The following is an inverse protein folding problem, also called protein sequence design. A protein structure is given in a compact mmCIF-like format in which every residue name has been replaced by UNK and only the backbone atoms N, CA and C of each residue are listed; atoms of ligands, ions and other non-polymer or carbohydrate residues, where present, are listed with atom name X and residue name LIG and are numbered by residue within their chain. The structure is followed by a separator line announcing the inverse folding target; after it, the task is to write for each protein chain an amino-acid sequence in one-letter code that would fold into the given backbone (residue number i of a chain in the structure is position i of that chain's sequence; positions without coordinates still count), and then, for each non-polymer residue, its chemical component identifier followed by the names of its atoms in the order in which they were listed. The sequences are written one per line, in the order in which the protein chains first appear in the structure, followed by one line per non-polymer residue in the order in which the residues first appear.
data_IF_748591977395
#
_entry.id   IF_748591977395
#
_cell.length_a   1.000
_cell.length_b   1.000
_cell.length_c   1.000
_cell.angle_alpha   90.00
_cell.angle_beta   90.00
_cell.angle_gamma   90.00
#
_symmetry.space_group_name_H-M   'P 1'
#
loop_
_entity.id
_entity.type
_entity.pdbx_description
1 polymer ?
#
# COMPACT_ATOMS: atom_id res chain seq x y z
N UNK A 1 17.68 25.02 -17.24
CA UNK A 1 16.48 23.87 -17.56
C UNK A 1 15.97 23.22 -16.64
N UNK A 2 14.37 23.58 -16.22
CA UNK A 2 13.90 23.12 -15.27
C UNK A 2 13.90 21.44 -15.22
N UNK A 3 13.73 21.17 -13.71
CA UNK A 3 14.22 19.52 -13.70
C UNK A 3 12.73 19.22 -14.12
N UNK A 4 12.90 18.73 -14.87
CA UNK A 4 11.20 17.60 -15.29
C UNK A 4 11.33 16.24 -14.71
N UNK A 5 12.61 15.16 -14.38
CA UNK A 5 12.27 14.23 -13.69
C UNK A 5 13.63 14.38 -12.45
N UNK A 6 12.82 13.57 -11.36
CA UNK A 6 13.97 13.19 -10.07
C UNK A 6 13.54 11.96 -9.28
N UNK A 7 14.68 11.78 -8.73
CA UNK A 7 13.99 10.54 -7.57
C UNK A 7 13.97 11.71 -6.71
N UNK A 8 12.46 10.81 -5.86
CA UNK A 8 12.65 11.89 -4.80
C UNK A 8 13.06 11.85 -3.77
N UNK A 9 12.93 12.58 -2.84
CA UNK A 9 13.84 13.15 -1.41
C UNK A 9 13.18 11.98 -0.80
N UNK A 10 11.62 11.61 -0.33
CA UNK A 10 11.16 11.05 0.13
C UNK A 10 11.17 9.29 -0.09
N UNK A 11 12.02 9.21 -0.99
CA UNK A 11 12.56 8.07 -1.32
C UNK A 11 13.77 7.21 -0.87
N UNK A 12 14.16 6.09 -0.55
CA UNK A 12 15.83 5.17 -0.37
C UNK A 12 16.74 5.07 -0.97
N UNK A 13 17.65 4.67 -1.08
CA UNK A 13 18.46 3.96 -2.17
C UNK A 13 18.46 2.46 -2.18
N UNK A 14 17.27 2.00 -1.20
CA UNK A 14 17.00 0.40 -1.60
C UNK A 14 16.70 0.17 -2.34
N UNK A 15 17.46 -1.12 -3.27
CA UNK A 15 16.29 -1.53 -4.85
C UNK A 15 15.31 -2.51 -4.15
N UNK A 16 14.04 -2.27 -4.73
CA UNK A 16 12.83 -2.77 -5.02
C UNK A 16 12.53 -3.70 -5.15
N UNK A 17 12.23 -4.73 -4.52
CA UNK A 17 12.24 -6.43 -4.62
C UNK A 17 10.92 -6.72 -5.70
N UNK A 18 10.49 -6.07 -6.05
CA UNK A 18 9.11 -6.76 -7.27
C UNK A 18 9.85 -7.15 -8.49
N UNK A 19 8.58 -7.74 -9.00
CA UNK A 19 9.00 -8.13 -10.11
C UNK A 19 9.46 -7.44 -11.31
N UNK A 20 10.22 -7.74 -12.19
CA UNK A 20 10.62 -6.28 -13.22
C UNK A 20 8.95 -6.55 -14.27
N UNK A 21 8.95 -5.21 -14.64
CA UNK A 21 7.40 -5.10 -15.47
C UNK A 21 6.71 -4.63 -14.46
N UNK A 22 6.57 -5.16 -12.81
CA UNK A 22 5.59 -4.95 -11.88
C UNK A 22 5.47 -3.43 -11.44
N UNK A 23 3.83 -2.37 -11.69
CA UNK A 23 3.85 -1.44 -11.49
C UNK A 23 3.77 -0.69 -9.78
N UNK A 24 4.23 -1.87 -9.44
CA UNK A 24 3.99 -1.14 -7.84
C UNK A 24 5.59 -0.42 -7.43
N UNK A 25 6.72 -0.15 -8.28
CA UNK A 25 7.79 0.50 -8.32
C UNK A 25 7.34 1.69 -8.66
N UNK A 26 6.57 2.25 -9.52
CA UNK A 26 6.02 3.73 -10.31
C UNK A 26 5.28 3.54 -8.89
N UNK A 27 4.19 3.17 -8.84
CA UNK A 27 3.14 3.51 -7.75
C UNK A 27 4.45 4.02 -6.39
N UNK A 28 4.63 3.14 -5.98
CA UNK A 28 6.09 4.05 -4.66
C UNK A 28 6.43 5.35 -5.11
N UNK A 29 7.47 5.31 -6.18
CA UNK A 29 7.95 6.29 -6.60
C UNK A 29 6.88 7.30 -6.67
N UNK A 30 5.80 7.56 -7.22
CA UNK A 30 5.16 8.50 -7.13
C UNK A 30 4.16 9.07 -5.78
N UNK A 31 3.83 7.90 -4.87
CA UNK A 31 3.96 8.23 -3.26
C UNK A 31 4.91 8.98 -2.89
N UNK A 32 6.08 8.84 -3.47
CA UNK A 32 7.15 9.55 -2.72
C UNK A 32 7.58 10.69 -2.98
N UNK A 33 6.89 10.68 -4.45
CA UNK A 33 6.81 12.09 -4.90
C UNK A 33 5.87 13.01 -4.48
N UNK A 34 4.69 12.63 -4.25
CA UNK A 34 3.64 13.51 -3.64
C UNK A 34 3.76 13.91 -2.16
N UNK A 35 4.94 13.04 -1.55
CA UNK A 35 4.89 14.04 -0.37
C UNK A 35 6.06 14.35 -0.19
N UNK A 36 7.18 14.50 -1.04
CA UNK A 36 7.59 15.77 -1.60
C UNK A 36 7.07 17.01 -1.68
N UNK A 37 6.17 16.73 -2.53
CA UNK A 37 5.22 18.38 -2.88
C UNK A 37 4.83 19.01 -2.37
N UNK A 38 4.06 17.71 -0.87
CA UNK A 38 2.92 18.05 0.51
C UNK A 38 4.38 19.14 1.42
N UNK A 39 5.45 18.12 1.15
CA UNK A 39 6.12 19.04 2.27
C UNK A 39 5.83 18.37 3.66
N UNK A 40 5.81 16.75 3.53
CA UNK A 40 4.79 16.36 4.93
C UNK A 40 5.97 14.91 5.49
N UNK A 41 6.97 15.08 4.71
CA UNK A 41 8.20 13.59 5.07
C UNK A 41 7.81 13.76 6.51
N UNK A 42 8.54 14.52 7.16
CA UNK A 42 8.97 15.00 8.66
C UNK A 42 7.44 14.00 9.63
N UNK A 43 5.96 14.51 9.12
CA UNK A 43 5.15 14.22 9.71
C UNK A 43 4.40 12.64 9.24
N UNK A 44 4.68 12.13 8.23
CA UNK A 44 4.54 10.73 7.45
C UNK A 44 4.45 9.64 8.12
N UNK A 45 3.49 8.76 8.42
CA UNK A 45 3.81 7.29 8.74
C UNK A 45 3.51 6.40 7.84
N UNK A 46 4.27 5.32 6.91
CA UNK A 46 3.50 4.61 6.14
C UNK A 46 3.31 3.30 7.07
N UNK A 47 1.90 2.26 6.62
CA UNK A 47 2.13 1.47 6.67
C UNK A 47 2.08 0.62 5.69
N UNK A 48 2.66 -0.98 5.73
CA UNK A 48 3.13 -1.62 4.80
C UNK A 48 2.89 -3.37 5.61
N UNK A 49 1.04 -3.79 4.82
CA UNK A 49 0.75 -4.60 5.41
C UNK A 49 1.12 -5.99 4.30
N UNK A 50 1.12 -7.06 4.63
CA UNK A 50 1.77 -8.29 4.08
C UNK A 50 1.22 -8.23 3.03
N UNK A 51 1.86 -8.24 1.47
CA UNK A 51 1.30 -8.91 0.36
C UNK A 51 2.97 -8.24 -0.22
N UNK A 52 2.91 -8.01 -1.96
CA UNK A 52 4.13 -8.15 -2.53
C UNK A 52 4.88 -6.57 -2.31
N UNK A 53 3.58 -5.59 -1.70
CA UNK A 53 4.30 -4.33 -0.98
C UNK A 53 5.05 -4.48 0.69
N UNK A 54 5.02 -5.43 1.42
CA UNK A 54 5.15 -5.49 2.23
C UNK A 54 6.74 -4.88 3.25
N UNK A 55 7.39 -4.38 2.20
CA UNK A 55 8.99 -4.10 2.04
C UNK A 55 8.87 -2.58 2.25
N UNK A 56 7.55 -1.50 2.36
CA UNK A 56 7.57 -0.34 1.98
C UNK A 56 8.22 0.65 2.83
N UNK A 57 8.27 -0.03 4.16
CA UNK A 57 9.38 0.48 5.08
C UNK A 57 10.68 0.72 4.89
N UNK A 58 11.12 0.24 3.78
CA UNK A 58 12.80 0.08 3.42
C UNK A 58 12.63 1.15 2.41
N UNK A 59 11.14 1.51 1.51
CA UNK A 59 11.30 2.67 0.27
C UNK A 59 11.29 3.99 0.30
N UNK A 60 10.89 4.31 2.07
CA UNK A 60 10.30 5.53 1.88
C UNK A 60 11.69 6.10 3.31
N UNK A 61 12.02 7.46 3.05
CA UNK A 61 12.57 7.89 4.20
C UNK A 61 11.40 8.21 5.19
N UNK A 62 11.03 7.87 5.86
CA UNK A 62 9.22 8.38 6.46
C UNK A 62 9.03 7.47 7.48
N UNK A 63 8.97 7.46 8.70
CA UNK A 63 8.46 6.48 9.97
C UNK A 63 7.75 5.74 8.84
N UNK A 64 7.68 3.74 9.36
CA UNK A 64 6.83 2.97 8.86
C UNK A 64 6.39 1.93 9.85
N UNK A 65 5.36 1.68 10.10
CA UNK A 65 4.66 0.50 10.76
C UNK A 65 4.50 -0.94 9.74
N UNK A 66 5.07 -1.81 9.90
CA UNK A 66 4.44 -3.42 9.31
C UNK A 66 3.24 -3.86 10.12
N UNK A 67 2.17 -3.88 9.24
CA UNK A 67 0.87 -4.42 10.06
C UNK A 67 0.73 -5.80 9.01
N UNK A 68 0.11 -6.45 10.34
CA UNK A 68 -0.09 -7.95 9.96
C UNK A 68 -1.32 -8.05 9.08
N UNK A 69 -1.38 -8.98 7.70
CA UNK A 69 -2.66 -9.09 6.71
C UNK A 69 -4.39 -8.78 7.16
N UNK A 70 -4.34 -7.66 6.55
CA UNK A 70 -5.87 -7.20 6.57
C UNK A 70 -5.90 -5.85 7.73
N UNK A 71 -4.76 -5.81 8.67
CA UNK A 71 -5.03 -5.17 9.88
C UNK A 71 -4.37 -3.36 9.37
N UNK A 72 -4.14 -3.52 8.33
CA UNK A 72 -3.60 -2.10 8.07
C UNK A 72 -4.39 -0.66 8.19
N UNK A 73 -5.84 -1.01 8.05
CA UNK A 73 -6.66 -0.20 8.21
C UNK A 73 -6.92 0.40 9.76
N UNK A 74 -7.01 -0.67 10.25
CA UNK A 74 -7.33 -1.12 12.39
C UNK A 74 -5.62 -0.52 12.60
N UNK A 75 -4.53 -0.53 12.28
CA UNK A 75 -3.72 0.07 12.71
C UNK A 75 -3.04 1.37 12.42
N UNK A 76 -4.08 1.96 11.12
CA UNK A 76 -3.85 3.39 10.56
C UNK A 76 -4.87 4.31 11.38
N UNK A 77 -5.79 3.54 12.27
CA UNK A 77 -6.95 4.10 12.50
C UNK A 77 -5.90 4.29 14.38
N UNK A 78 -5.28 3.68 14.68
CA UNK A 78 -5.03 3.63 16.01
C UNK A 78 -3.75 5.04 16.13
N UNK A 79 -2.46 4.47 14.86
CA UNK A 79 -2.00 5.74 14.48
C UNK A 79 -2.27 7.53 14.74
N UNK A 80 -3.72 7.18 13.77
CA UNK A 80 -3.78 8.92 13.41
C UNK A 80 -4.83 9.22 15.12
N UNK A 81 -5.44 8.66 15.74
CA UNK A 81 -5.86 8.77 16.45
C UNK A 81 -4.85 8.81 17.80
N UNK A 82 -3.89 8.42 17.95
CA UNK A 82 -2.48 8.44 18.85
C UNK A 82 -1.69 9.73 18.83
N UNK A 83 -1.75 10.46 17.45
CA UNK A 83 -1.26 11.31 17.35
C UNK A 83 -2.01 12.26 16.03
N UNK A 84 -2.89 13.06 16.06
CA UNK A 84 -4.01 13.50 15.13
C UNK A 84 -2.54 14.11 14.08
N UNK A 85 -1.64 14.75 14.34
CA UNK A 85 -0.89 15.25 13.70
C UNK A 85 -0.07 15.18 12.31
N UNK A 86 0.04 13.55 12.75
CA UNK A 86 0.83 12.34 11.98
C UNK A 86 -0.34 12.38 10.65
N UNK A 87 0.53 12.80 9.06
CA UNK A 87 0.12 12.05 8.12
C UNK A 87 0.12 10.43 8.08
N UNK A 88 -1.34 9.50 7.74
CA UNK A 88 -1.03 8.15 7.79
C UNK A 88 -1.24 7.62 6.68
N UNK A 89 -0.45 6.79 5.49
CA UNK A 89 -0.50 6.89 4.89
C UNK A 89 -0.83 5.22 4.32
N UNK A 90 -1.77 4.39 3.92
CA UNK A 90 -1.58 2.76 3.90
C UNK A 90 -1.22 2.45 2.60
N UNK A 91 -0.28 1.51 2.12
CA UNK A 91 -0.77 1.05 0.97
C UNK A 91 -0.98 -1.05 0.82
N UNK A 92 -2.08 -1.05 0.13
CA UNK A 92 -3.05 -2.65 0.55
C UNK A 92 -3.22 -2.71 -0.08
N UNK A 93 -3.00 -4.25 -1.00
CA UNK A 93 -3.62 -4.68 -2.35
C UNK A 93 -5.00 -4.76 -2.04
N UNK A 94 -5.44 -5.46 -3.20
CA UNK A 94 -6.78 -6.10 -2.93
C UNK A 94 -7.07 -7.14 -1.84
N UNK A 95 -6.46 -8.27 -2.07
CA UNK A 95 -6.42 -9.18 -0.90
C UNK A 95 -6.61 -8.54 0.20
N UNK A 96 -5.19 -7.91 0.51
CA UNK A 96 -5.46 -7.31 2.06
C UNK A 96 -6.66 -6.30 2.98
N UNK A 97 -6.97 -5.70 1.79
CA UNK A 97 -8.17 -4.27 1.76
C UNK A 97 -9.21 -4.82 1.93
N UNK A 98 -9.80 -5.84 0.48
CA UNK A 98 -10.79 -6.05 0.42
C UNK A 98 -11.28 -7.39 0.54
N UNK A 99 -10.37 -8.60 1.08
CA UNK A 99 -10.64 -9.76 1.66
C UNK A 99 -10.27 -10.25 3.20
N UNK A 100 -9.55 -10.61 3.48
CA UNK A 100 -9.14 -10.57 5.13
C UNK A 100 -9.70 -9.42 6.04
N UNK A 101 -9.15 -7.90 5.10
CA UNK A 101 -8.67 -6.75 5.91
C UNK A 101 -10.80 -5.85 6.16
N UNK A 102 -11.73 -6.60 4.85
CA UNK A 102 -12.77 -5.61 4.67
C UNK A 102 -13.56 -5.22 5.74
N UNK A 103 -13.55 -5.79 6.97
CA UNK A 103 -14.15 -5.44 7.71
C UNK A 103 -13.85 -4.26 8.69
N UNK A 104 -12.07 -4.11 8.58
CA UNK A 104 -11.54 -3.17 9.03
C UNK A 104 -11.58 -1.65 8.03
N UNK A 105 -11.14 -1.82 6.88
CA UNK A 105 -11.47 -0.87 6.11
C UNK A 105 -12.78 -0.85 5.87
N UNK A 106 -13.66 -1.09 5.64
CA UNK A 106 -15.25 -0.46 6.29
C UNK A 106 -15.02 0.72 7.33
N UNK A 107 -15.24 -0.50 8.06
CA UNK A 107 -15.15 0.45 9.37
C UNK A 107 -14.42 2.32 9.63
N UNK A 108 -13.14 2.04 9.03
CA UNK A 108 -12.66 3.01 9.07
C UNK A 108 -12.80 4.23 7.98
N UNK A 109 -13.37 3.78 7.15
CA UNK A 109 -13.97 4.39 6.39
C UNK A 109 -15.70 5.09 6.70
N UNK A 110 -16.54 3.50 7.65
CA UNK A 110 -17.87 4.99 8.53
C UNK A 110 -17.66 5.39 9.46
N UNK A 111 -16.25 5.38 9.97
CA UNK A 111 -15.78 6.30 11.21
C UNK A 111 -15.30 7.65 10.79
N UNK A 112 -14.99 7.65 9.16
CA UNK A 112 -14.20 9.20 8.66
C UNK A 112 -12.80 9.10 9.26
N UNK A 113 -12.02 7.97 9.41
CA UNK A 113 -10.89 7.91 10.28
C UNK A 113 -10.29 8.95 8.71
N UNK A 114 -9.44 9.99 9.34
CA UNK A 114 -8.34 11.18 8.89
C UNK A 114 -7.28 10.53 8.20
N UNK A 115 -7.07 9.44 7.43
CA UNK A 115 -6.46 8.77 7.02
C UNK A 115 -6.50 8.37 5.96
N UNK A 116 -5.24 7.95 4.71
CA UNK A 116 -5.07 7.88 3.48
C UNK A 116 -4.68 6.20 3.08
N UNK A 117 -5.70 5.83 2.39
CA UNK A 117 -5.42 4.34 1.69
C UNK A 117 -5.32 4.17 0.30
N UNK A 118 -4.03 3.92 0.16
CA UNK A 118 -3.94 3.01 -1.38
C UNK A 118 -4.39 2.02 -1.91
N UNK A 119 -5.60 1.54 -2.53
CA UNK A 119 -5.94 0.72 -2.96
C UNK A 119 -4.80 0.13 -3.63
N UNK A 120 -3.92 -1.28 -4.21
CA UNK A 120 -3.89 -1.16 -5.14
C UNK A 120 -4.18 -2.60 -5.73
N UNK A 121 -5.36 -2.64 -6.36
CA UNK A 121 -6.11 -3.58 -7.32
C UNK A 121 -5.08 -4.11 -8.36
N UNK A 122 -4.51 -5.43 -8.63
CA UNK A 122 -3.52 -6.29 -9.36
C UNK A 122 -4.50 -7.62 -9.62
N UNK A 123 -5.25 -7.51 -9.08
CA UNK A 123 -6.63 -8.81 -9.76
C UNK A 123 -5.77 -10.11 -9.21
N UNK A 124 -4.69 -10.08 -8.00
CA UNK A 124 -4.56 -11.41 -7.65
C UNK A 124 -3.43 -11.63 -6.10
N UNK A 125 -3.49 -12.55 -5.46
CA UNK A 125 -2.52 -12.33 -4.45
C UNK A 125 -0.99 -12.79 -4.98
N UNK A 126 -0.39 -11.86 -5.08
CA UNK A 126 1.16 -11.69 -6.14
C UNK A 126 2.19 -12.26 -5.37
N UNK A 127 1.63 -12.37 -3.79
CA UNK A 127 3.34 -12.49 -2.94
C UNK A 127 2.72 -14.15 -2.75
N UNK A 128 1.68 -15.05 -2.46
CA UNK A 128 1.77 -16.23 -2.03
C UNK A 128 1.78 -17.11 -3.31
N UNK A 129 1.52 -16.89 -4.60
CA UNK A 129 2.01 -17.39 -5.84
C UNK A 129 0.97 -17.48 -7.00
N UNK A 130 0.13 -16.80 -7.02
CA UNK A 130 -0.98 -16.23 -7.80
C UNK A 130 -2.18 -16.74 -7.46
N UNK A 131 -2.95 -16.44 -6.14
CA UNK A 131 -4.42 -17.10 -6.07
C UNK A 131 -5.08 -15.86 -6.56
N UNK A 132 -6.65 -16.73 -6.24
CA UNK A 132 -7.50 -15.79 -6.78
C UNK A 132 -7.80 -14.59 -5.68
N UNK A 133 -7.86 -13.48 -6.01
CA UNK A 133 -8.10 -12.54 -4.98
C UNK A 133 -9.70 -11.88 -5.35
N UNK A 134 -10.59 -11.02 -4.35
CA UNK A 134 -12.07 -10.66 -4.64
C UNK A 134 -12.15 -9.41 -5.54
N UNK A 135 -11.09 -9.14 -6.12
CA UNK A 135 -10.77 -8.38 -7.35
C UNK A 135 -10.41 -8.86 -8.81
N UNK A 136 -10.46 -10.53 -8.81
CA UNK A 136 -9.96 -11.26 -9.98
C UNK A 136 -11.10 -11.48 -10.94
N UNK A 137 -11.25 -11.32 -11.78
CA UNK A 137 -12.21 -11.17 -13.29
C UNK A 137 -12.56 -12.40 -13.42
N UNK A 138 -14.19 -12.37 -13.60
CA UNK A 138 -14.74 -13.70 -14.25
C UNK A 138 -13.93 -14.04 -15.17
N UNK A 139 -13.35 -15.43 -15.56
CA UNK A 139 -13.20 -15.96 -16.52
C UNK A 139 -11.27 -15.95 -16.54
N UNK A 140 -10.87 -14.72 -15.41
CA UNK A 140 -9.55 -14.93 -15.10
C UNK A 140 -9.06 -16.87 -14.09
N UNK A 141 -8.11 -16.94 -15.05
CA UNK A 141 -7.74 -17.89 -14.59
C UNK A 141 -6.68 -17.94 -13.37
N UNK A 142 -6.15 -18.55 -12.45
CA UNK A 142 -5.28 -18.50 -11.08
C UNK A 142 -5.00 -19.73 -10.60
N UNK A 143 -3.84 -19.24 -9.73
CA UNK A 143 -3.30 -21.02 -9.37
C UNK A 143 -4.51 -21.86 -8.69
N UNK A 144 -5.43 -21.08 -8.35
CA UNK A 144 -6.81 -21.52 -7.60
C UNK A 144 -7.73 -21.84 -7.85
N UNK A 145 -7.69 -21.01 -9.14
CA UNK A 145 -9.22 -21.03 -9.93
C UNK A 145 -8.57 -21.36 -11.93
N UNK A 146 -7.98 -22.64 -11.68
CA UNK A 146 -7.11 -23.35 -13.47
C UNK A 146 -8.75 -23.11 -14.30
N UNK A 147 -9.75 -23.11 -14.09
CA UNK A 147 -10.85 -23.40 -14.99
C UNK A 147 -11.56 -21.75 -15.25
N UNK A 148 -11.01 -20.69 -14.22
CA UNK A 148 -11.65 -19.21 -14.74
C UNK A 148 -12.08 -19.26 -12.76
N UNK A 149 -11.81 -17.79 -12.41
CA UNK A 149 -12.84 -17.23 -11.36
C UNK A 149 -14.70 -17.93 -11.28
#
# INVERSE_FOLDING_TARGET
MVKVFGRPKSLTDARFTYCPGCHHGILTRIIAQAIDELEIAERTVTIAPVGCAVFAYLWYRCDAVQASHGRASAVATGLKRANPNLVVISYQGDGDFASIGTAESIHAANRGENITVIFVNNQVYGMTGGEMAPTTLVGQRTTTTPDGR
#
